data_IF_902499660408
#
_entry.id   IF_902499660408
#
_cell.length_a   1.000
_cell.length_b   1.000
_cell.length_c   1.000
_cell.angle_alpha   90.00
_cell.angle_beta   90.00
_cell.angle_gamma   90.00
#
_symmetry.space_group_name_H-M   'P 1'
#
loop_
_entity.id
_entity.type
_entity.pdbx_description
1 polymer ?
#
# COMPACT_ATOMS: atom_id res chain seq x y z
N UNK A 1 -27.06 20.24 11.57
CA UNK A 1 -26.86 18.45 11.22
C UNK A 1 -25.53 18.46 11.28
N UNK A 2 -25.10 18.09 12.74
CA UNK A 2 -23.58 17.45 12.81
C UNK A 2 -23.32 16.13 12.87
N UNK A 3 -23.79 15.31 12.51
CA UNK A 3 -23.56 14.20 12.58
C UNK A 3 -23.41 12.72 11.81
N UNK A 4 -23.30 13.05 10.44
CA UNK A 4 -22.92 12.23 9.58
C UNK A 4 -21.53 11.54 8.71
N UNK A 5 -20.80 12.30 9.39
CA UNK A 5 -19.21 11.76 9.25
C UNK A 5 -18.83 10.47 10.75
N UNK A 6 -19.38 10.80 11.76
CA UNK A 6 -19.16 9.89 12.84
C UNK A 6 -19.94 8.78 13.25
N UNK A 7 -20.54 8.74 12.38
CA UNK A 7 -22.15 7.47 12.34
C UNK A 7 -21.21 6.28 11.10
N UNK A 8 -20.49 6.61 10.01
CA UNK A 8 -19.78 6.12 9.17
C UNK A 8 -19.03 4.30 9.79
N UNK A 9 -19.28 3.30 9.25
CA UNK A 9 -19.28 1.83 9.72
C UNK A 9 -17.35 2.55 9.98
N UNK A 10 -16.87 2.74 9.31
CA UNK A 10 -15.07 3.00 9.10
C UNK A 10 -14.76 3.57 10.67
N UNK A 11 -14.85 4.46 11.47
CA UNK A 11 -15.03 5.02 12.53
C UNK A 11 -15.76 4.01 13.46
N UNK A 12 -16.50 3.52 13.57
CA UNK A 12 -16.70 2.13 14.29
C UNK A 12 -15.71 1.43 14.31
N UNK A 13 -15.61 1.07 13.38
CA UNK A 13 -14.03 -0.22 13.20
C UNK A 13 -12.96 0.43 14.00
N UNK A 14 -12.51 1.81 13.86
CA UNK A 14 -11.38 2.00 14.59
C UNK A 14 -11.53 2.58 16.17
N UNK A 15 -12.81 2.77 16.74
CA UNK A 15 -13.05 2.98 18.15
C UNK A 15 -13.08 1.70 18.87
N UNK A 16 -13.60 0.61 18.06
CA UNK A 16 -13.59 -0.81 18.46
C UNK A 16 -12.44 -1.54 18.22
N UNK A 17 -11.54 -1.12 18.07
CA UNK A 17 -10.33 -2.03 17.67
C UNK A 17 -9.40 -1.33 19.17
N UNK A 18 -9.08 -2.84 20.01
CA UNK A 18 -8.10 -2.96 21.00
C UNK A 18 -6.63 -2.40 20.79
N UNK A 19 -6.47 -1.49 21.76
CA UNK A 19 -4.53 -0.95 21.12
C UNK A 19 -3.84 -2.24 20.78
N UNK A 20 -3.96 -2.97 21.59
CA UNK A 20 -3.14 -4.52 21.38
C UNK A 20 -3.08 -4.94 20.06
N UNK A 21 -4.42 -4.53 18.86
CA UNK A 21 -4.36 -5.27 17.89
C UNK A 21 -3.94 -4.56 16.78
N UNK A 22 -3.58 -3.03 16.95
CA UNK A 22 -2.45 -2.12 16.32
C UNK A 22 -1.20 -2.18 16.40
N UNK A 23 -0.66 -3.08 17.91
CA UNK A 23 0.53 -3.41 18.09
C UNK A 23 0.68 -4.60 16.97
N UNK A 24 -0.57 -5.76 17.15
CA UNK A 24 -0.04 -6.50 16.31
C UNK A 24 -0.04 -6.14 14.81
N UNK A 25 -1.05 -5.19 14.70
CA UNK A 25 -1.00 -5.05 13.04
C UNK A 25 0.22 -4.20 12.99
N UNK A 26 0.84 -3.51 13.86
CA UNK A 26 2.33 -2.83 13.78
C UNK A 26 3.30 -3.49 13.60
N UNK A 27 3.40 -4.77 14.46
CA UNK A 27 4.77 -5.71 14.86
C UNK A 27 4.63 -6.29 13.42
N UNK A 28 3.04 -6.70 12.65
CA UNK A 28 3.62 -7.54 11.50
C UNK A 28 3.74 -7.04 9.82
N UNK A 29 3.46 -5.23 10.19
CA UNK A 29 4.19 -4.51 9.18
C UNK A 29 5.27 -3.97 9.31
N UNK A 30 6.09 -4.11 10.32
CA UNK A 30 7.20 -3.39 10.84
C UNK A 30 8.93 -4.19 10.10
N UNK A 31 8.56 -5.51 9.70
CA UNK A 31 9.44 -6.28 9.03
C UNK A 31 9.39 -6.00 7.56
N UNK A 32 8.38 -5.43 6.93
CA UNK A 32 7.85 -5.43 5.26
C UNK A 32 8.27 -4.13 5.10
N UNK A 33 8.01 -2.55 6.76
CA UNK A 33 8.85 -1.50 6.36
C UNK A 33 10.36 -1.49 6.73
N UNK A 34 11.04 -2.47 7.22
CA UNK A 34 12.64 -2.47 7.62
C UNK A 34 13.30 -3.26 6.17
N UNK A 35 12.15 -4.06 5.42
CA UNK A 35 13.01 -4.50 4.38
C UNK A 35 13.12 -3.53 3.35
N UNK A 36 11.45 -2.64 3.14
CA UNK A 36 11.49 -1.35 2.08
C UNK A 36 12.88 -0.67 2.39
N UNK A 37 13.17 -0.24 3.64
CA UNK A 37 14.10 0.75 4.11
C UNK A 37 15.66 0.12 3.58
N UNK A 38 15.44 -0.92 3.86
CA UNK A 38 16.59 -1.87 2.97
C UNK A 38 16.94 -1.61 1.59
N UNK A 39 15.53 -1.87 0.78
CA UNK A 39 15.43 -2.00 -0.52
C UNK A 39 15.60 -0.83 -1.03
N UNK A 40 14.73 0.32 -0.90
CA UNK A 40 15.38 2.20 -1.01
C UNK A 40 16.22 2.81 -0.65
N UNK A 41 16.91 2.00 -0.04
CA UNK A 41 18.53 2.90 0.13
C UNK A 41 19.69 2.25 -0.43
N UNK A 42 19.23 0.88 -0.60
CA UNK A 42 20.39 0.26 -1.72
C UNK A 42 20.34 0.96 -2.89
N UNK A 43 18.92 1.04 -3.59
CA UNK A 43 18.28 1.51 -4.90
C UNK A 43 18.91 2.96 -5.04
N UNK A 44 18.79 3.92 -3.80
CA UNK A 44 19.18 5.04 -3.67
C UNK A 44 20.79 5.14 -3.99
N UNK A 45 21.36 4.46 -3.24
CA UNK A 45 23.33 4.40 -3.40
C UNK A 45 23.28 3.96 -4.94
N UNK A 46 22.41 3.49 -6.07
CA UNK A 46 22.32 2.66 -7.83
C UNK A 46 21.76 4.47 -8.27
N UNK A 47 21.80 5.16 -7.71
CA UNK A 47 21.35 6.66 -8.32
C UNK A 47 22.16 7.44 -8.16
N UNK A 48 23.57 7.15 -7.24
CA UNK A 48 24.58 8.00 -6.49
C UNK A 48 24.01 8.74 -5.71
N UNK A 49 23.05 8.95 -4.75
CA UNK A 49 22.16 9.32 -3.59
C UNK A 49 22.81 8.61 -2.34
N UNK A 50 23.47 9.29 -1.63
CA UNK A 50 23.96 9.31 -0.34
C UNK A 50 23.09 9.54 0.66
N UNK A 51 22.08 7.99 1.29
CA UNK A 51 21.05 8.57 2.03
C UNK A 51 21.37 7.90 3.27
N UNK A 52 21.43 8.72 4.30
CA UNK A 52 21.42 7.57 5.70
C UNK A 52 20.34 6.52 6.05
N UNK A 53 20.31 5.33 6.45
CA UNK A 53 19.19 4.42 6.60
C UNK A 53 18.48 5.09 8.09
N UNK A 54 18.71 5.80 8.86
CA UNK A 54 18.09 6.57 9.63
C UNK A 54 17.12 7.52 9.07
N UNK A 55 17.25 8.54 8.08
CA UNK A 55 16.59 9.13 7.21
C UNK A 55 15.67 8.70 6.89
N UNK A 56 16.17 7.75 5.60
CA UNK A 56 14.80 6.37 4.78
C UNK A 56 14.14 5.76 5.95
N UNK A 57 14.51 5.45 6.80
CA UNK A 57 13.31 5.39 8.30
C UNK A 57 12.38 6.11 8.66
N UNK A 58 12.34 7.50 8.62
CA UNK A 58 12.13 8.77 8.67
C UNK A 58 11.09 8.78 7.63
N UNK A 59 11.60 9.28 6.38
CA UNK A 59 10.75 9.82 5.38
C UNK A 59 10.23 8.67 4.82
N UNK A 60 10.46 7.23 4.27
CA UNK A 60 9.70 6.47 3.77
C UNK A 60 8.10 5.76 4.39
N UNK A 61 8.05 5.75 4.97
CA UNK A 61 6.19 5.72 5.86
C UNK A 61 5.40 7.20 5.42
N UNK A 62 6.37 8.52 5.42
CA UNK A 62 5.39 9.38 4.81
C UNK A 62 5.13 9.72 3.29
N UNK A 63 6.81 8.85 2.87
CA UNK A 63 6.46 8.68 0.90
C UNK A 63 4.86 7.96 0.88
N UNK A 64 5.25 6.47 1.85
CA UNK A 64 3.92 5.20 1.70
C UNK A 64 2.67 5.95 1.77
N UNK A 65 2.67 7.19 2.76
CA UNK A 65 1.13 7.54 2.94
C UNK A 65 0.86 8.45 2.18
N UNK A 66 1.74 9.21 1.55
CA UNK A 66 1.53 9.90 0.29
C UNK A 66 0.95 9.12 -1.31
N UNK A 67 1.79 8.42 -0.93
CA UNK A 67 1.24 7.12 -2.22
C UNK A 67 0.05 6.82 -2.14
N UNK A 68 -0.46 6.06 -0.50
CA UNK A 68 -2.03 5.92 -0.61
C UNK A 68 -2.98 7.27 -0.62
N UNK A 69 -2.45 8.15 -0.56
CA UNK A 69 -3.46 9.21 -1.46
C UNK A 69 -4.04 8.75 -2.40
N UNK A 70 -5.43 9.10 -3.19
CA UNK A 70 -6.02 8.87 -4.14
C UNK A 70 -5.71 9.98 -5.38
N UNK A 71 -4.39 9.93 -5.03
CA UNK A 71 -3.95 11.30 -6.93
C UNK A 71 -3.73 10.53 -7.93
N UNK A 72 -4.24 11.10 -8.95
CA UNK A 72 -3.38 10.24 -10.39
C UNK A 72 -2.36 10.35 -10.22
N UNK A 73 -1.24 9.31 -10.70
CA UNK A 73 -0.09 8.34 -10.71
C UNK A 73 1.00 8.34 -9.36
N UNK A 74 0.04 8.61 -8.26
CA UNK A 74 0.91 8.92 -7.42
C UNK A 74 1.44 9.88 -6.83
N UNK A 75 1.20 10.88 -7.67
CA UNK A 75 1.80 11.92 -7.59
C UNK A 75 1.99 12.74 -6.24
N UNK A 76 1.42 12.50 -5.37
CA UNK A 76 2.31 12.77 -3.89
C UNK A 76 3.33 12.52 -3.56
N UNK A 77 3.40 11.10 -4.02
CA UNK A 77 4.81 10.23 -3.72
C UNK A 77 5.91 10.85 -4.09
N UNK A 78 5.60 10.96 -5.95
CA UNK A 78 6.79 11.64 -6.37
C UNK A 78 6.89 12.94 -5.88
N UNK A 79 5.77 14.29 -5.91
CA UNK A 79 6.43 15.12 -5.66
C UNK A 79 7.30 15.03 -3.82
N UNK A 80 6.98 13.98 -3.21
CA UNK A 80 7.51 14.48 -1.93
C UNK A 80 9.23 13.49 -1.37
N UNK A 81 9.56 12.94 -2.75
CA UNK A 81 10.73 12.23 -2.77
C UNK A 81 11.59 13.55 -3.43
N UNK A 82 11.44 14.40 -4.23
CA UNK A 82 11.99 15.67 -4.85
C UNK A 82 12.07 16.67 -3.45
N UNK A 83 10.54 17.00 -2.29
CA UNK A 83 10.65 18.02 -1.55
C UNK A 83 11.80 17.47 -0.30
N UNK A 84 11.53 15.60 -0.06
CA UNK A 84 12.16 15.39 0.85
C UNK A 84 14.19 15.42 0.59
N UNK A 85 14.73 15.37 -0.50
CA UNK A 85 15.74 14.92 -1.34
C UNK A 85 16.14 16.20 -1.96
N UNK A 86 16.01 17.62 -2.20
CA UNK A 86 16.39 18.40 -2.42
C UNK A 86 17.83 18.90 -3.00
N UNK A 87 18.85 18.65 -2.34
CA UNK A 87 19.88 18.27 -3.04
C UNK A 87 20.42 16.99 -3.92
N UNK A 88 19.74 16.10 -4.20
CA UNK A 88 19.79 15.30 -5.34
C UNK A 88 18.56 15.29 -6.08
N UNK A 89 18.79 16.20 -7.84
CA UNK A 89 17.95 15.87 -8.31
C UNK A 89 17.88 14.75 -9.02
N UNK A 90 18.56 13.70 -9.14
CA UNK A 90 18.61 12.23 -9.34
C UNK A 90 17.44 11.68 -8.53
N UNK A 91 16.62 12.15 -7.20
CA UNK A 91 16.06 11.42 -6.87
C UNK A 91 14.83 11.51 -7.66
N UNK A 92 14.15 12.32 -8.48
CA UNK A 92 13.39 12.69 -9.37
C UNK A 92 13.22 11.65 -10.38
N UNK A 93 14.32 10.87 -11.05
CA UNK A 93 14.33 10.21 -12.02
C UNK A 93 14.38 8.62 -10.71
N UNK A 94 15.00 8.54 -9.76
CA UNK A 94 14.99 7.67 -9.04
C UNK A 94 13.18 7.29 -8.91
N UNK A 95 12.47 8.06 -8.20
CA UNK A 95 11.38 8.11 -8.42
C UNK A 95 9.82 7.50 -8.96
N UNK A 96 10.25 8.35 -10.12
CA UNK A 96 9.61 7.70 -11.63
C UNK A 96 10.08 6.04 -11.87
N UNK A 97 11.24 5.67 -12.10
CA UNK A 97 11.57 4.42 -12.32
C UNK A 97 10.97 3.94 -11.32
N UNK A 98 11.08 3.72 -9.74
CA UNK A 98 10.88 3.00 -8.90
C UNK A 98 9.08 2.76 -8.83
N UNK A 99 8.65 4.00 -9.28
CA UNK A 99 7.05 4.18 -9.21
C UNK A 99 6.69 3.05 -10.30
N UNK A 100 7.36 3.11 -11.81
CA UNK A 100 7.01 2.45 -12.78
C UNK A 100 7.22 1.06 -12.45
N UNK A 101 8.54 0.87 -11.83
CA UNK A 101 8.41 -0.85 -11.69
C UNK A 101 7.62 -1.20 -10.48
N UNK A 102 7.11 -0.59 -9.74
CA UNK A 102 5.82 -1.18 -8.72
C UNK A 102 4.57 -1.36 -9.24
N UNK A 103 4.41 -0.66 -10.32
CA UNK A 103 3.20 -0.79 -11.22
C UNK A 103 3.18 -1.80 -12.46
N UNK A 104 4.51 -2.27 -13.15
CA UNK A 104 4.59 -3.18 -14.14
C UNK A 104 4.42 -4.42 -13.45
N UNK A 105 5.41 -4.73 -11.97
CA UNK A 105 5.28 -5.48 -10.98
C UNK A 105 3.86 -6.05 -10.24
N UNK A 106 3.19 -4.93 -9.64
CA UNK A 106 1.87 -5.55 -9.16
C UNK A 106 0.63 -6.41 -10.79
N UNK A 107 0.73 -5.20 -11.93
CA UNK A 107 0.21 -5.68 -12.91
C UNK A 107 0.52 -6.82 -13.19
N UNK A 108 1.67 -7.44 -13.00
CA UNK A 108 2.42 -8.92 -13.61
C UNK A 108 1.77 -9.67 -12.99
N UNK A 109 1.72 -9.31 -11.08
CA UNK A 109 1.07 -10.51 -10.41
C UNK A 109 -0.09 -10.01 -10.33
N UNK A 110 -0.94 -9.08 -10.28
CA UNK A 110 -2.39 -9.32 -10.86
C UNK A 110 -2.71 -9.82 -12.42
N UNK A 111 -2.07 -10.15 -13.02
CA UNK A 111 -2.63 -10.64 -14.40
C UNK A 111 -2.28 -12.32 -13.82
N UNK A 112 -1.17 -12.69 -13.12
CA UNK A 112 -1.11 -14.18 -12.92
C UNK A 112 -2.19 -15.13 -12.05
N UNK A 113 -2.49 -13.91 -10.89
CA UNK A 113 -3.52 -14.28 -10.09
C UNK A 113 -4.73 -14.23 -10.76
N UNK A 114 -5.18 -13.55 -12.01
CA UNK A 114 -6.54 -13.21 -12.04
C UNK A 114 -7.61 -14.67 -12.46
N UNK A 115 -6.61 -15.75 -13.33
CA UNK A 115 -7.64 -16.99 -13.43
C UNK A 115 -7.50 -17.40 -12.04
N UNK A 116 -7.11 -17.51 -11.10
CA UNK A 116 -7.41 -17.91 -9.62
C UNK A 116 -8.63 -17.13 -9.09
N UNK A 117 -8.54 -15.79 -8.89
CA UNK A 117 -9.48 -15.56 -8.17
C UNK A 117 -11.18 -15.03 -9.01
N UNK A 118 -11.11 -15.35 -10.95
CA UNK A 118 -12.16 -15.74 -11.20
C UNK A 118 -12.50 -17.07 -10.86
N UNK A 119 -11.80 -18.00 -10.93
CA UNK A 119 -12.59 -19.37 -10.47
C UNK A 119 -13.00 -19.39 -8.98
N UNK A 120 -12.33 -18.94 -8.31
CA UNK A 120 -13.04 -18.49 -6.63
C UNK A 120 -14.33 -18.23 -6.65
N UNK A 121 -14.69 -17.02 -7.40
CA UNK A 121 -15.83 -16.25 -7.40
C UNK A 121 -17.07 -17.29 -8.24
N UNK A 122 -17.09 -17.96 -9.30
CA UNK A 122 -17.68 -18.77 -9.93
C UNK A 122 -18.02 -19.44 -8.76
N UNK A 123 -17.01 -20.44 -8.17
CA UNK A 123 -17.72 -21.49 -7.27
C UNK A 123 -17.95 -20.50 -6.26
N UNK A 124 -18.33 -19.26 -5.63
CA UNK A 124 -19.15 -19.42 -4.72
C UNK A 124 -20.78 -18.88 -5.22
N UNK A 125 -20.48 -18.31 -6.60
CA UNK A 125 -22.26 -18.11 -6.97
C UNK A 125 -22.47 -19.14 -6.85
N UNK A 126 -22.01 -20.30 -7.61
CA UNK A 126 -22.79 -21.93 -7.86
C UNK A 126 -23.13 -22.45 -6.18
N UNK A 127 -22.41 -21.90 -5.51
CA UNK A 127 -22.55 -22.32 -3.96
C UNK A 127 -23.90 -21.90 -3.44
N UNK A 128 -23.95 -20.48 -3.89
CA UNK A 128 -25.22 -19.94 -3.52
C UNK A 128 -26.46 -20.48 -3.82
N UNK A 129 -26.31 -20.78 -5.11
CA UNK A 129 -27.38 -21.09 -5.64
C UNK A 129 -28.08 -22.32 -5.65
N UNK A 130 -27.41 -22.96 -5.35
CA UNK A 130 -27.26 -24.12 -4.78
C UNK A 130 -27.82 -24.49 -3.43
N UNK A 131 -27.37 -23.11 -2.53
CA UNK A 131 -28.66 -23.09 -1.66
C UNK A 131 -29.74 -22.90 -1.14
N UNK A 132 -29.95 -21.92 -1.96
CA UNK A 132 -31.13 -20.99 -1.98
C UNK A 132 -31.87 -22.50 -2.49
N UNK A 133 -31.91 -23.16 -3.96
CA UNK A 133 -32.63 -24.47 -4.08
C UNK A 133 -32.88 -25.49 -3.18
N UNK A 134 -31.81 -25.41 -2.89
CA UNK A 134 -32.30 -26.48 -1.03
C UNK A 134 -32.97 -25.89 -0.20
N UNK A 135 -33.19 -24.29 0.00
CA UNK A 135 -34.23 -23.89 1.06
C UNK A 135 -35.79 -24.02 0.22
N UNK A 136 -35.65 -23.99 -0.50
CA UNK A 136 -36.77 -23.63 -1.15
C UNK A 136 -37.75 -25.52 -1.83
N UNK A 137 -37.32 -26.40 -0.91
CA UNK A 137 -38.09 -27.45 -1.06
C UNK A 137 -38.30 -28.46 0.07
#
# INVERSE_FOLDING_TARGET
PRSTLRDKPLFHAFRQARPIEYLYILLFKAPNLLFAVFVYTFALELFRVDVNLGQMLAFLPVIFLAAALPLPFHAGALLLWTVLFPAFPEVGAFSLVMHTFFVLFNAAIGVVLLPKANAELFNEDDRSENAVAQSSR
#
